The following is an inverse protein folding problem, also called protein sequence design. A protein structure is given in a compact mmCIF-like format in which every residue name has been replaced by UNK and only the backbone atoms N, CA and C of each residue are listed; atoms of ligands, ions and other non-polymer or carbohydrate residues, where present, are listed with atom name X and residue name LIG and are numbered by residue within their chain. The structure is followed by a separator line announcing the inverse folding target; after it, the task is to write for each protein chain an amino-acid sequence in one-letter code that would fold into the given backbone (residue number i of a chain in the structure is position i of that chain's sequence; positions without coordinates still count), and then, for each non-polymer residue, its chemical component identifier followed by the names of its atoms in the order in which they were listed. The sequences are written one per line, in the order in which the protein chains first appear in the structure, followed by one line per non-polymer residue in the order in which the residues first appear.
data_IF_921034666691
#
_entry.id   IF_921034666691
#
_cell.length_a   1.000
_cell.length_b   1.000
_cell.length_c   1.000
_cell.angle_alpha   90.00
_cell.angle_beta   90.00
_cell.angle_gamma   90.00
#
_symmetry.space_group_name_H-M   'P 1'
#
loop_
_entity.id
_entity.type
_entity.pdbx_description
1 polymer ?
#
# COMPACT_ATOMS: atom_id res chain seq x y z
N UNK A 1 5.02 9.50 25.47
CA UNK A 1 3.32 10.08 26.45
C UNK A 1 2.87 11.03 25.30
N UNK A 2 2.21 10.63 24.73
CA UNK A 2 1.09 11.30 23.46
C UNK A 2 0.22 12.27 24.30
N UNK A 3 0.27 13.52 24.51
CA UNK A 3 -0.70 14.67 25.02
C UNK A 3 -0.77 15.52 24.36
N UNK A 4 -1.42 15.21 22.59
CA UNK A 4 -2.08 16.19 22.01
C UNK A 4 -3.68 16.35 21.70
N UNK A 5 -4.19 17.50 21.39
CA UNK A 5 -5.65 17.38 21.37
C UNK A 5 -5.92 16.75 19.72
N UNK A 6 -4.92 16.76 18.92
CA UNK A 6 -5.00 16.96 17.40
C UNK A 6 -4.90 15.52 16.63
N UNK A 7 -4.98 14.47 17.73
CA UNK A 7 -5.34 13.01 17.32
C UNK A 7 -6.80 13.41 16.29
N UNK A 8 -6.49 12.56 15.02
CA UNK A 8 -8.06 12.20 14.04
C UNK A 8 -8.77 12.06 15.08
N UNK A 9 -9.98 13.23 14.67
CA UNK A 9 -11.39 13.28 15.21
C UNK A 9 -12.10 11.84 14.72
N UNK A 10 -12.69 11.17 15.71
CA UNK A 10 -13.25 9.63 15.15
C UNK A 10 -13.78 9.71 14.03
N UNK A 11 -14.48 11.22 13.93
CA UNK A 11 -15.36 11.19 12.75
C UNK A 11 -14.65 11.65 11.32
N UNK A 12 -13.53 11.50 10.96
CA UNK A 12 -12.73 11.18 10.00
C UNK A 12 -12.49 9.74 9.59
N UNK A 13 -12.89 8.85 10.68
CA UNK A 13 -12.44 7.61 10.37
C UNK A 13 -13.43 7.03 10.44
N UNK A 14 -14.18 7.03 10.59
CA UNK A 14 -16.10 6.33 10.82
C UNK A 14 -16.68 6.20 9.24
N UNK A 15 -17.24 4.88 8.79
CA UNK A 15 -17.12 4.16 7.26
C UNK A 15 -17.94 4.99 6.70
N UNK A 16 -17.51 5.36 5.22
CA UNK A 16 -18.15 5.94 4.51
C UNK A 16 -18.82 5.06 3.71
N UNK A 17 -20.61 4.96 4.10
CA UNK A 17 -20.88 4.03 3.02
C UNK A 17 -21.20 4.93 1.57
N UNK A 18 -20.99 3.66 0.38
CA UNK A 18 -21.37 4.32 -0.53
C UNK A 18 -22.86 3.42 -0.95
N UNK A 19 -23.70 3.97 -2.26
CA UNK A 19 -24.84 3.19 -2.25
C UNK A 19 -24.68 2.12 -2.88
N UNK A 20 -23.56 1.71 -3.55
CA UNK A 20 -23.24 0.33 -4.29
C UNK A 20 -22.80 -0.59 -2.96
N UNK A 21 -22.76 -0.02 -1.52
CA UNK A 21 -22.25 -0.80 -0.75
C UNK A 21 -23.65 -1.53 -0.14
N UNK A 22 -24.49 -0.40 -0.12
CA UNK A 22 -26.08 -1.07 0.12
C UNK A 22 -26.84 -2.34 -0.49
N UNK A 23 -26.44 -2.24 -1.47
CA UNK A 23 -26.80 -3.60 -2.82
C UNK A 23 -26.48 -4.71 -3.08
N UNK A 24 -25.10 -4.55 -1.83
CA UNK A 24 -24.78 -6.28 -1.74
C UNK A 24 -23.75 -6.83 -3.12
N UNK A 25 -23.65 -5.45 -4.08
CA UNK A 25 -22.82 -5.58 -5.17
C UNK A 25 -21.30 -5.31 -4.58
N UNK A 26 -20.86 -6.72 -4.69
CA UNK A 26 -19.53 -6.77 -4.61
C UNK A 26 -17.81 -6.82 -6.03
N UNK A 27 -17.75 -5.86 -5.89
CA UNK A 27 -16.25 -5.86 -6.74
C UNK A 27 -15.20 -6.77 -6.73
N UNK A 28 -14.82 -7.31 -7.87
CA UNK A 28 -13.88 -8.66 -7.52
C UNK A 28 -12.20 -8.17 -7.56
N UNK A 29 -11.53 -8.04 -6.68
CA UNK A 29 -10.30 -7.78 -6.54
C UNK A 29 -9.22 -9.15 -6.83
N UNK A 30 -8.21 -8.87 -6.94
CA UNK A 30 -7.07 -10.03 -7.28
C UNK A 30 -6.37 -9.62 -6.11
N UNK A 31 -6.13 -10.49 -5.36
CA UNK A 31 -4.89 -10.68 -4.00
C UNK A 31 -3.83 -11.47 -4.70
N UNK A 32 -3.09 -10.66 -5.25
CA UNK A 32 -1.89 -11.14 -6.07
C UNK A 32 -0.27 -10.97 -5.32
N UNK A 33 -0.05 -13.14 -5.69
CA UNK A 33 1.04 -13.14 -4.76
C UNK A 33 1.76 -14.10 -5.75
N UNK A 34 3.27 -14.07 -4.96
CA UNK A 34 4.06 -15.02 -6.12
C UNK A 34 4.42 -15.99 -4.96
N UNK A 35 5.33 -16.66 -5.30
CA UNK A 35 6.23 -17.95 -4.05
C UNK A 35 6.92 -17.06 -3.36
N UNK A 36 7.27 -17.15 -1.80
CA UNK A 36 6.99 -16.61 -0.91
C UNK A 36 6.52 -15.39 -0.09
N UNK A 37 5.52 -15.10 -0.90
CA UNK A 37 4.68 -13.57 -0.22
C UNK A 37 3.59 -14.80 0.71
N UNK A 38 3.62 -13.92 1.62
CA UNK A 38 3.20 -14.38 2.97
C UNK A 38 1.99 -13.19 3.78
N UNK A 39 1.91 -11.83 3.02
CA UNK A 39 0.53 -11.27 3.84
C UNK A 39 -0.68 -11.21 2.94
N UNK A 40 -0.98 -11.93 1.81
CA UNK A 40 -2.30 -12.38 1.24
C UNK A 40 -3.56 -12.58 2.23
N UNK A 41 -3.43 -13.28 2.95
CA UNK A 41 -4.64 -13.67 3.66
C UNK A 41 -5.55 -12.75 4.96
N UNK A 42 -4.21 -11.80 5.15
CA UNK A 42 -4.56 -10.54 6.15
C UNK A 42 -5.20 -9.25 5.04
N UNK A 43 -4.67 -9.52 4.00
CA UNK A 43 -4.75 -8.39 3.01
C UNK A 43 -6.57 -9.24 2.17
N UNK A 44 -6.97 -10.32 2.07
CA UNK A 44 -7.77 -10.75 1.87
C UNK A 44 -9.14 -10.42 2.63
N UNK A 45 -9.19 -10.48 3.69
CA UNK A 45 -9.65 -10.57 4.82
C UNK A 45 -9.92 -9.06 5.06
N UNK A 46 -8.79 -7.65 4.80
CA UNK A 46 -9.23 -6.32 4.76
C UNK A 46 -10.07 -5.44 4.12
N UNK A 47 -10.10 -6.69 2.78
CA UNK A 47 -10.43 -6.21 1.28
C UNK A 47 -12.15 -6.98 1.17
N UNK A 48 -12.07 -7.93 2.03
CA UNK A 48 -13.38 -8.28 1.83
C UNK A 48 -14.17 -7.46 3.08
N UNK A 49 -13.52 -7.41 4.07
CA UNK A 49 -14.50 -6.43 5.32
C UNK A 49 -15.04 -5.21 4.64
N UNK A 50 -14.17 -4.66 4.03
CA UNK A 50 -14.25 -3.24 2.84
C UNK A 50 -15.85 -3.39 2.01
N UNK A 51 -16.09 -4.48 1.55
CA UNK A 51 -17.16 -5.11 1.11
C UNK A 51 -16.67 -5.47 -0.75
N UNK A 52 -15.24 -6.50 -0.57
CA UNK A 52 -15.03 -6.43 -2.06
C UNK A 52 -15.54 -7.86 -2.22
N UNK A 53 -14.87 -8.69 -2.80
CA UNK A 53 -14.69 -10.19 -3.23
C UNK A 53 -13.50 -10.11 -3.65
N UNK A 54 -12.44 -10.63 -2.64
CA UNK A 54 -11.16 -11.23 -2.89
C UNK A 54 -11.00 -12.33 -3.28
N UNK A 55 -9.67 -12.52 -4.58
CA UNK A 55 -9.45 -13.75 -4.64
C UNK A 55 -8.38 -14.13 -5.05
N UNK A 56 -7.89 -15.26 -4.37
CA UNK A 56 -6.57 -15.09 -3.90
C UNK A 56 -6.02 -15.95 -5.27
N UNK A 57 -4.71 -14.89 -6.02
CA UNK A 57 -4.63 -14.74 -7.52
C UNK A 57 -2.62 -14.99 -7.50
N UNK A 58 -2.26 -16.11 -7.91
CA UNK A 58 -1.24 -16.93 -7.68
C UNK A 58 -0.32 -16.47 -8.87
N UNK A 59 0.62 -16.02 -9.75
CA UNK A 59 1.07 -15.77 -10.85
C UNK A 59 1.21 -16.46 -11.92
N UNK A 60 1.18 -17.99 -11.47
CA UNK A 60 1.02 -19.21 -11.89
C UNK A 60 0.03 -19.06 -12.80
N UNK A 61 -1.50 -18.82 -12.42
CA UNK A 61 -2.81 -18.83 -12.52
C UNK A 61 -2.84 -17.82 -13.62
N UNK A 62 -2.08 -16.54 -13.65
CA UNK A 62 -1.67 -15.72 -14.72
C UNK A 62 -1.12 -16.35 -15.58
N UNK A 63 0.10 -16.79 -15.61
CA UNK A 63 1.06 -17.62 -16.69
C UNK A 63 0.35 -18.95 -17.56
N UNK A 64 -0.43 -19.27 -16.66
CA UNK A 64 -1.07 -20.55 -17.39
C UNK A 64 -2.55 -20.28 -17.72
N UNK A 65 -2.94 -19.11 -18.12
CA UNK A 65 -4.02 -18.45 -18.21
C UNK A 65 -5.40 -19.30 -17.54
N UNK A 66 -5.19 -19.37 -16.03
CA UNK A 66 -6.18 -20.27 -15.55
C UNK A 66 -7.26 -18.46 -14.70
N UNK A 67 -6.37 -18.15 -14.94
CA UNK A 67 -7.14 -16.82 -14.25
C UNK A 67 -6.85 -15.24 -15.15
N UNK A 68 -7.45 -14.18 -15.82
CA UNK A 68 -7.22 -13.39 -16.20
C UNK A 68 -7.29 -11.48 -15.36
N UNK A 69 -6.65 -10.72 -15.63
CA UNK A 69 -6.86 -9.66 -14.84
C UNK A 69 -7.71 -8.48 -15.35
N UNK A 70 -8.12 -8.83 -16.43
CA UNK A 70 -9.45 -8.27 -16.83
C UNK A 70 -10.91 -8.07 -16.35
N UNK A 71 -10.76 -9.71 -15.53
CA UNK A 71 -11.77 -9.72 -14.74
C UNK A 71 -12.38 -9.31 -13.36
N UNK A 72 -10.72 -8.49 -13.06
CA UNK A 72 -10.85 -7.63 -11.89
C UNK A 72 -10.81 -5.94 -12.12
N UNK A 73 -11.49 -5.26 -10.95
CA UNK A 73 -12.00 -3.97 -10.58
C UNK A 73 -10.31 -3.42 -9.87
N UNK A 74 -10.00 -4.27 -8.72
CA UNK A 74 -9.03 -3.92 -7.89
C UNK A 74 -7.86 -5.46 -7.90
N UNK A 75 -6.59 -4.73 -8.14
CA UNK A 75 -5.06 -5.49 -8.05
C UNK A 75 -4.22 -5.17 -6.68
N UNK A 76 -4.30 -6.11 -6.11
CA UNK A 76 -3.32 -5.95 -4.67
C UNK A 76 -2.26 -7.27 -4.60
N UNK A 77 -1.13 -6.13 -5.04
CA UNK A 77 0.15 -7.08 -4.88
C UNK A 77 0.28 -6.71 -3.05
N UNK A 78 0.70 -8.27 -2.85
CA UNK A 78 1.35 -8.53 -1.29
C UNK A 78 2.17 -8.23 -0.81
N UNK A 79 2.79 -8.15 0.69
CA UNK A 79 4.03 -8.38 1.12
C UNK A 79 4.47 -9.71 1.31
N UNK A 80 5.90 -9.76 1.68
CA UNK A 80 6.64 -10.95 1.52
C UNK A 80 8.10 -11.07 1.03
N UNK A 81 8.47 -12.21 0.43
CA UNK A 81 10.00 -12.11 0.31
C UNK A 81 9.78 -13.22 -0.80
N UNK A 82 8.91 -12.35 -2.32
CA UNK A 82 9.30 -13.31 -3.63
C UNK A 82 10.08 -13.57 -3.91
N UNK A 83 10.63 -14.68 -4.34
CA UNK A 83 11.50 -15.70 -4.80
C UNK A 83 12.95 -15.50 -3.98
N UNK A 84 12.53 -14.94 -2.29
CA UNK A 84 13.55 -15.06 -1.56
C UNK A 84 14.36 -13.76 -1.79
N UNK A 85 13.85 -12.71 -2.49
CA UNK A 85 14.82 -11.72 -2.67
C UNK A 85 16.03 -12.05 -3.10
N UNK A 86 16.24 -13.14 -4.19
CA UNK A 86 17.62 -13.47 -4.82
C UNK A 86 17.88 -12.08 -5.38
N UNK A 87 17.64 -11.72 -6.37
CA UNK A 87 17.81 -10.60 -7.58
C UNK A 87 17.44 -9.09 -6.80
N UNK A 88 17.24 -9.17 -5.56
CA UNK A 88 16.66 -7.88 -5.40
C UNK A 88 15.28 -8.19 -4.55
N UNK A 89 14.40 -6.80 -4.18
CA UNK A 89 13.82 -6.91 -3.30
C UNK A 89 12.56 -6.56 -4.33
N UNK A 90 11.51 -7.56 -5.17
CA UNK A 90 10.47 -7.52 -5.56
C UNK A 90 10.86 -7.73 -7.04
N UNK A 91 12.24 -7.81 -7.32
CA UNK A 91 12.57 -7.57 -8.67
C UNK A 91 12.38 -9.01 -9.46
N UNK A 92 12.30 -9.95 -8.95
CA UNK A 92 12.23 -11.31 -9.40
C UNK A 92 10.79 -11.28 -9.67
N UNK A 93 9.81 -11.11 -9.31
CA UNK A 93 8.57 -11.00 -9.11
C UNK A 93 8.24 -9.78 -10.44
N UNK A 94 8.59 -8.74 -10.24
CA UNK A 94 8.38 -7.84 -11.79
C UNK A 94 8.75 -8.46 -12.72
N UNK A 95 10.16 -8.89 -12.65
CA UNK A 95 11.01 -9.57 -14.12
C UNK A 95 10.17 -10.96 -14.34
N UNK A 96 9.36 -11.47 -13.87
CA UNK A 96 8.43 -12.65 -14.40
C UNK A 96 7.41 -12.00 -14.92
N UNK A 97 6.89 -10.71 -14.97
CA UNK A 97 6.16 -9.68 -15.31
C UNK A 97 6.65 -9.34 -16.69
N UNK A 98 7.67 -8.44 -16.79
CA UNK A 98 8.20 -7.99 -17.96
C UNK A 98 8.66 -8.20 -18.82
N UNK A 99 9.04 -10.04 -18.44
CA UNK A 99 9.91 -10.41 -19.61
C UNK A 99 8.98 -11.79 -20.16
N UNK A 100 8.04 -11.81 -19.77
CA UNK A 100 6.75 -12.67 -20.09
C UNK A 100 6.03 -11.78 -20.74
N UNK A 101 5.75 -11.76 -22.57
CA UNK A 101 5.24 -10.63 -23.18
C UNK A 101 3.90 -11.02 -22.95
N UNK A 102 3.10 -11.97 -22.90
CA UNK A 102 1.35 -11.94 -22.59
C UNK A 102 1.12 -11.79 -21.22
N UNK A 103 1.71 -12.00 -20.31
CA UNK A 103 1.75 -11.16 -18.50
C UNK A 103 2.12 -9.84 -18.58
N UNK A 104 2.96 -9.24 -19.11
CA UNK A 104 3.35 -8.05 -19.46
C UNK A 104 1.96 -7.40 -19.94
N UNK A 105 1.65 -7.78 -21.17
CA UNK A 105 0.45 -6.95 -21.84
C UNK A 105 -1.03 -7.04 -21.35
N UNK A 106 -1.60 -8.23 -20.33
CA UNK A 106 -2.05 -8.32 -19.16
C UNK A 106 -2.29 -7.15 -18.34
N UNK A 107 -0.85 -6.62 -17.78
CA UNK A 107 -0.71 -5.95 -16.42
C UNK A 107 -0.62 -4.81 -17.40
N UNK A 108 -0.25 -4.33 -18.44
CA UNK A 108 -0.40 -3.19 -19.31
C UNK A 108 -1.91 -3.10 -19.48
N UNK A 109 -2.76 -3.63 -20.05
CA UNK A 109 -4.19 -3.59 -20.43
C UNK A 109 -4.75 -3.33 -18.99
N UNK A 110 -4.55 -3.64 -17.99
CA UNK A 110 -5.06 -3.48 -16.91
C UNK A 110 -5.12 -2.25 -16.36
N UNK A 111 -3.45 -1.72 -16.12
CA UNK A 111 -3.38 -0.58 -15.78
C UNK A 111 -4.26 0.95 -16.69
N UNK A 112 -4.17 0.72 -17.93
CA UNK A 112 -4.34 1.35 -18.70
C UNK A 112 -6.16 1.67 -18.11
N UNK A 113 -6.76 0.77 -18.07
CA UNK A 113 -8.25 0.84 -17.71
C UNK A 113 -8.64 2.22 -16.68
N UNK A 114 -9.68 2.76 -16.78
CA UNK A 114 -9.56 3.61 -16.28
C UNK A 114 -10.90 3.46 -14.93
N UNK A 115 -11.23 2.48 -14.70
CA UNK A 115 -12.36 1.90 -14.29
C UNK A 115 -11.38 0.76 -13.21
N UNK A 116 -9.94 0.35 -13.03
CA UNK A 116 -9.37 -0.11 -12.13
C UNK A 116 -8.45 0.85 -10.94
N UNK A 117 -7.77 -0.29 -10.27
CA UNK A 117 -7.07 0.42 -9.20
C UNK A 117 -5.94 -0.86 -8.73
N UNK A 118 -5.04 -0.47 -8.16
CA UNK A 118 -3.23 -0.76 -7.33
C UNK A 118 -3.52 -0.44 -6.27
N UNK A 119 -2.83 -1.53 -5.69
CA UNK A 119 -2.04 -1.06 -4.12
C UNK A 119 -1.04 -2.37 -4.05
N UNK A 120 0.42 -1.65 -4.18
CA UNK A 120 1.40 -2.22 -3.62
C UNK A 120 1.52 -2.62 -2.38
N UNK A 121 2.08 -3.47 -1.18
CA UNK A 121 2.49 -3.60 0.02
C UNK A 121 3.88 -4.46 0.03
N UNK A 122 4.91 -3.40 0.62
CA UNK A 122 5.82 -4.24 1.13
C UNK A 122 6.58 -4.56 -0.19
N UNK A 123 6.71 -6.05 -0.26
CA UNK A 123 7.16 -6.87 -1.37
C UNK A 123 6.43 -6.49 -2.58
N UNK A 124 5.34 -6.53 -2.72
CA UNK A 124 4.39 -5.61 -3.84
C UNK A 124 4.50 -4.32 -4.02
N UNK A 125 4.85 -3.98 -3.10
CA UNK A 125 5.21 -1.96 -3.47
C UNK A 125 6.65 -2.36 -4.09
N UNK A 126 7.59 -3.07 -3.96
CA UNK A 126 8.88 -3.21 -4.69
C UNK A 126 8.81 -3.55 -5.94
N UNK A 127 8.01 -4.51 -5.71
CA UNK A 127 7.42 -5.12 -7.27
C UNK A 127 6.71 -4.20 -7.90
N UNK A 128 5.86 -3.27 -7.75
CA UNK A 128 4.85 -2.34 -8.35
C UNK A 128 5.67 -1.52 -8.66
N UNK A 129 6.55 -0.80 -8.05
CA UNK A 129 8.33 0.25 -8.23
C UNK A 129 9.22 -0.48 -9.17
N UNK A 130 9.01 -1.98 -9.61
CA UNK A 130 10.12 -1.99 -10.46
C UNK A 130 9.01 -2.27 -12.00
N UNK A 131 8.12 -2.18 -11.56
CA UNK A 131 6.96 -1.94 -13.11
C UNK A 131 6.46 -0.17 -13.44
N UNK A 132 7.09 0.75 -12.99
CA UNK A 132 6.73 1.85 -12.80
C UNK A 132 7.12 1.75 -14.55
N UNK A 133 7.88 2.03 -15.47
CA UNK A 133 7.43 2.02 -16.96
C UNK A 133 5.92 1.41 -17.18
N UNK A 134 5.70 0.79 -16.88
CA UNK A 134 4.01 0.05 -17.53
C UNK A 134 3.09 0.53 -16.74
N UNK A 135 3.46 1.23 -15.56
CA UNK A 135 2.10 1.39 -14.92
C UNK A 135 1.89 3.66 -15.04
N UNK A 136 1.04 3.68 -15.31
CA UNK A 136 0.68 5.15 -16.37
C UNK A 136 0.68 6.20 -14.84
N UNK A 137 1.71 7.16 -14.96
CA UNK A 137 2.27 8.00 -13.91
C UNK A 137 2.75 7.66 -13.15
N UNK A 138 3.39 6.82 -13.03
CA UNK A 138 4.46 5.85 -11.98
C UNK A 138 5.82 6.55 -12.74
N UNK A 139 6.23 6.93 -13.47
CA UNK A 139 7.83 7.11 -13.99
C UNK A 139 8.48 8.33 -12.76
N UNK A 140 8.14 8.93 -11.71
CA UNK A 140 8.95 9.63 -10.61
C UNK A 140 8.99 8.70 -9.54
N UNK A 141 8.73 7.67 -9.30
CA UNK A 141 8.38 6.91 -8.62
C UNK A 141 10.11 6.11 -8.40
N UNK A 142 10.08 6.06 -6.78
CA UNK A 142 11.76 5.76 -6.39
C UNK A 142 11.37 3.98 -6.69
N UNK A 143 13.00 2.98 -6.64
CA UNK A 143 12.88 2.13 -6.26
C UNK A 143 13.06 1.85 -4.94
N UNK A 144 12.51 0.86 -4.15
CA UNK A 144 12.82 0.54 -2.88
C UNK A 144 13.74 -0.56 -2.52
N UNK A 145 15.30 -0.44 -2.18
CA UNK A 145 16.03 -1.17 -1.78
C UNK A 145 16.63 -1.05 -0.14
N UNK A 146 17.88 -2.13 -0.29
CA UNK A 146 18.16 -2.05 1.38
C UNK A 146 18.29 -1.25 2.38
N UNK A 147 17.49 -1.19 3.32
CA UNK A 147 17.48 -0.33 4.49
C UNK A 147 18.86 0.14 4.91
N UNK A 148 19.26 1.58 5.27
CA UNK A 148 20.22 2.18 5.74
C UNK A 148 20.64 1.48 6.66
N UNK A 149 20.22 0.66 7.90
CA UNK A 149 20.37 0.31 8.87
C UNK A 149 21.25 -1.21 8.56
N UNK A 150 20.89 -1.79 7.12
CA UNK A 150 21.44 -3.01 6.75
C UNK A 150 20.98 -4.31 7.26
N UNK A 151 19.51 -3.61 8.58
CA UNK A 151 18.81 -4.95 8.86
C UNK A 151 17.62 -5.47 8.80
N UNK A 152 16.81 -6.71 8.90
CA UNK A 152 15.23 -6.48 8.84
C UNK A 152 14.56 -5.48 10.30
N UNK A 153 14.17 -4.56 9.60
CA UNK A 153 13.05 -3.81 10.40
C UNK A 153 11.74 -4.35 11.12
N UNK A 154 11.77 -4.43 11.85
CA UNK A 154 10.08 -4.83 12.30
C UNK A 154 9.73 -4.26 13.60
N UNK A 155 8.75 -3.60 13.52
CA UNK A 155 8.16 -2.60 14.48
C UNK A 155 6.92 -1.59 14.22
N UNK A 156 6.08 -1.48 15.33
CA UNK A 156 5.10 -0.45 15.19
C UNK A 156 5.79 1.12 15.14
N UNK A 157 5.44 1.96 13.79
CA UNK A 157 6.31 3.34 14.05
C UNK A 157 4.98 4.39 13.37
N UNK A 158 5.34 5.51 13.87
CA UNK A 158 4.29 6.58 13.67
C UNK A 158 4.43 7.16 12.05
N UNK A 159 3.64 6.99 10.78
CA UNK A 159 3.67 8.10 9.69
C UNK A 159 2.18 9.34 9.74
N UNK A 160 2.38 9.88 8.59
CA UNK A 160 1.53 10.74 8.49
C UNK A 160 1.17 10.60 7.37
N UNK A 161 0.13 10.42 7.16
CA UNK A 161 -0.73 10.00 5.88
C UNK A 161 -0.42 12.03 4.98
N UNK A 162 0.05 12.31 4.20
CA UNK A 162 0.33 13.11 3.47
C UNK A 162 -0.73 13.87 2.23
N UNK A 163 -1.31 14.88 2.17
CA UNK A 163 -2.07 15.40 1.50
C UNK A 163 -1.73 15.20 -0.22
N UNK A 164 -2.62 14.02 -1.14
CA UNK A 164 -2.18 12.96 -2.41
C UNK A 164 -3.29 12.58 -3.16
N UNK A 165 -3.65 12.60 -4.39
CA UNK A 165 -4.31 12.59 -5.24
C UNK A 165 -4.50 10.77 -4.64
N UNK A 166 -4.03 9.97 -4.17
CA UNK A 166 -4.34 8.54 -3.66
C UNK A 166 -6.12 8.39 -3.29
N UNK A 167 -6.60 7.88 -3.82
CA UNK A 167 -7.97 7.00 -3.89
C UNK A 167 -8.05 6.24 -2.35
N UNK A 168 -7.14 5.70 -2.07
CA UNK A 168 -6.97 4.81 -0.79
C UNK A 168 -7.18 5.78 0.41
N UNK A 169 -6.70 6.70 -0.05
CA UNK A 169 -6.08 8.19 1.31
C UNK A 169 -7.15 9.27 1.72
N UNK A 170 -8.36 9.26 0.79
CA UNK A 170 -9.12 9.99 0.59
C UNK A 170 -9.82 10.82 2.09
N UNK A 171 -9.56 12.32 1.87
CA UNK A 171 -9.76 12.50 3.42
C UNK A 171 -9.24 11.65 5.01
N UNK A 172 -8.14 11.49 4.59
CA UNK A 172 -7.61 11.23 5.99
C UNK A 172 -5.88 11.97 6.02
N UNK A 173 -5.82 13.02 4.80
CA UNK A 173 -4.35 13.84 4.91
C UNK A 173 -4.58 14.47 6.16
N UNK A 174 -3.27 14.84 6.65
CA UNK A 174 -2.55 15.13 7.84
C UNK A 174 -3.04 14.44 9.51
N UNK A 175 -3.84 12.82 8.50
CA UNK A 175 -3.48 11.92 9.96
C UNK A 175 -2.25 11.33 10.52
N UNK A 176 -1.97 11.63 11.76
CA UNK A 176 -0.21 10.48 12.37
C UNK A 176 -1.15 9.46 12.76
N UNK A 177 -0.74 8.24 12.13
CA UNK A 177 -1.21 7.26 12.56
C UNK A 177 -0.19 5.71 12.95
N UNK A 178 -0.15 4.76 13.90
CA UNK A 178 0.76 3.90 14.13
C UNK A 178 0.01 2.60 12.84
N UNK A 179 1.44 2.17 12.21
CA UNK A 179 1.60 1.47 11.24
C UNK A 179 2.76 0.37 11.49
N UNK A 180 2.56 -0.93 10.90
CA UNK A 180 3.33 -1.73 11.07
C UNK A 180 4.59 -1.72 9.82
N UNK A 181 5.80 -1.83 10.53
CA UNK A 181 6.85 -1.99 10.18
C UNK A 181 7.22 -3.71 9.61
N UNK A 182 7.89 -4.18 8.47
CA UNK A 182 8.19 -5.50 8.35
C UNK A 182 9.27 -5.80 7.42
N UNK A 183 10.35 -5.17 6.74
CA UNK A 183 10.76 -4.75 5.77
C UNK A 183 12.44 -5.27 5.97
N UNK A 184 13.35 -5.32 5.06
CA UNK A 184 15.18 -5.61 5.24
C UNK A 184 15.55 -4.71 3.87
N UNK A 185 14.52 -4.18 3.10
CA UNK A 185 14.66 -3.35 1.64
C UNK A 185 13.70 -1.77 1.48
N UNK A 186 13.08 -1.27 1.95
CA UNK A 186 12.43 -0.43 2.46
C UNK A 186 12.78 1.06 2.16
N UNK A 187 14.17 1.38 1.69
CA UNK A 187 14.79 2.58 1.35
C UNK A 187 14.26 3.61 0.48
N UNK A 188 13.58 3.91 -0.31
CA UNK A 188 13.16 5.09 -1.10
C UNK A 188 14.84 5.36 -2.09
N UNK A 189 15.02 4.77 -3.15
CA UNK A 189 16.32 5.07 -3.74
C UNK A 189 15.48 5.42 -4.89
N UNK A 190 15.61 7.35 -4.77
CA UNK A 190 15.49 8.06 -6.28
C UNK A 190 16.81 8.09 -6.72
N UNK A 191 17.95 7.49 -6.07
CA UNK A 191 19.06 7.54 -6.92
C UNK A 191 19.56 7.06 -8.46
N UNK A 192 18.52 5.34 -7.75
CA UNK A 192 18.79 4.03 -8.59
C UNK A 192 16.75 4.21 -9.71
N UNK A 193 16.08 5.07 -9.60
CA UNK A 193 14.81 4.66 -10.19
C UNK A 193 14.00 6.31 -10.09
N UNK A 194 13.26 7.33 -10.72
CA UNK A 194 12.51 8.26 -10.39
C UNK A 194 12.87 9.48 -10.10
N UNK A 195 12.40 10.39 -9.55
CA UNK A 195 12.30 11.80 -9.35
C UNK A 195 12.19 12.53 -7.56
N UNK A 196 13.00 12.89 -7.13
CA UNK A 196 11.94 13.06 -5.55
C UNK A 196 11.70 14.00 -5.58
N UNK A 197 12.47 15.13 -6.16
CA UNK A 197 11.89 16.89 -6.39
C UNK A 197 10.33 16.88 -7.29
N UNK A 198 10.79 15.65 -8.48
CA UNK A 198 9.31 15.85 -9.03
C UNK A 198 8.45 15.21 -8.37
N UNK A 199 8.47 13.77 -7.63
CA UNK A 199 7.16 13.69 -6.93
C UNK A 199 7.10 14.42 -5.53
N UNK A 200 7.35 15.00 -5.82
CA UNK A 200 6.92 15.92 -3.82
C UNK A 200 6.08 17.50 -4.91
N UNK A 201 6.93 17.68 -6.13
CA UNK A 201 6.22 18.69 -6.62
C UNK A 201 4.99 18.98 -7.21
N UNK A 202 4.72 17.64 -7.70
CA UNK A 202 3.54 16.77 -7.63
C UNK A 202 2.53 16.68 -6.96
N UNK A 203 2.62 16.30 -5.54
CA UNK A 203 2.40 16.13 -4.53
C UNK A 203 1.80 14.18 -4.20
N UNK A 204 2.43 13.64 -4.71
CA UNK A 204 2.49 12.16 -5.43
C UNK A 204 3.31 11.18 -4.21
N UNK A 205 3.37 11.76 -3.01
CA UNK A 205 3.84 11.17 -1.50
C UNK A 205 2.59 10.83 -1.44
N UNK A 206 2.16 9.77 -1.09
CA UNK A 206 1.35 9.50 0.03
C UNK A 206 1.47 8.99 1.83
N UNK A 207 2.93 8.61 2.39
CA UNK A 207 3.10 8.17 2.87
C UNK A 207 4.48 8.85 3.67
N UNK A 208 4.69 9.73 5.08
CA UNK A 208 5.70 9.41 5.55
C UNK A 208 6.19 9.19 6.92
N UNK A 209 7.12 8.84 7.25
CA UNK A 209 7.67 8.11 8.63
C UNK A 209 7.91 10.19 9.24
N UNK A 210 7.42 9.52 10.83
CA UNK A 210 7.14 10.82 11.46
C UNK A 210 8.04 10.51 12.73
N UNK A 211 8.64 11.82 13.54
CA UNK A 211 9.18 11.78 14.96
C UNK A 211 7.23 11.98 15.90
N UNK A 212 8.31 11.92 17.17
CA UNK A 212 7.43 12.01 18.15
C UNK A 212 6.70 13.70 17.88
N UNK A 213 7.01 14.67 17.24
CA UNK A 213 6.13 15.63 17.49
C UNK A 213 5.17 16.21 15.91
N UNK A 214 5.67 15.24 15.25
CA UNK A 214 4.51 14.83 13.97
C UNK A 214 5.51 15.15 12.57
N UNK A 215 6.85 15.43 12.83
CA UNK A 215 7.58 16.31 11.57
C UNK A 215 8.16 14.87 10.94
N UNK A 216 7.98 15.11 9.68
CA UNK A 216 8.79 14.30 8.56
C UNK A 216 10.27 13.54 9.39
N UNK A 217 10.67 12.92 9.22
CA UNK A 217 11.86 12.62 9.89
C UNK A 217 12.99 11.56 8.88
N UNK A 218 14.75 11.64 9.35
CA UNK A 218 15.27 10.87 8.41
C UNK A 218 16.06 10.10 9.28
N UNK A 219 15.41 10.40 11.29
CA UNK A 219 15.98 9.85 12.24
C UNK A 219 15.54 8.35 12.98
N UNK A 220 16.60 7.76 12.85
CA UNK A 220 16.04 6.36 13.34
C UNK A 220 16.58 5.94 15.20
N UNK A 221 15.58 5.59 15.09
CA UNK A 221 14.62 4.45 15.13
C UNK A 221 13.13 4.80 14.40
N UNK A 222 13.11 6.32 14.38
CA UNK A 222 11.65 6.27 14.04
C UNK A 222 11.34 6.47 12.19
N UNK A 223 12.58 6.73 11.84
CA UNK A 223 12.41 6.21 10.66
C UNK A 223 13.18 4.70 9.99
N UNK A 224 12.70 3.86 9.70
CA UNK A 224 13.68 2.34 9.97
C UNK A 224 14.60 2.10 8.91
N UNK A 225 14.02 2.62 7.55
CA UNK A 225 15.00 2.39 6.56
C UNK A 225 15.58 3.33 6.22
N UNK A 226 15.63 4.66 6.50
CA UNK A 226 16.32 5.62 5.96
C UNK A 226 16.08 6.11 5.08
N UNK A 227 14.43 6.43 4.67
CA UNK A 227 14.49 7.06 3.39
C UNK A 227 14.21 8.38 3.29
N UNK A 228 14.76 9.39 2.57
CA UNK A 228 14.81 10.67 2.83
C UNK A 228 13.35 11.03 2.63
N UNK A 229 13.17 11.91 4.08
CA UNK A 229 12.32 12.98 4.16
C UNK A 229 10.90 12.07 4.58
N UNK A 230 11.37 10.85 5.16
CA UNK A 230 10.31 10.12 5.58
C UNK A 230 9.92 9.08 4.81
N UNK A 231 10.29 9.38 3.34
CA UNK A 231 8.94 9.37 2.12
C UNK A 231 9.10 7.52 2.73
N UNK A 232 7.47 6.75 2.46
CA UNK A 232 7.11 5.51 2.46
C UNK A 232 6.44 4.79 1.89
N UNK A 233 5.59 5.85 0.99
CA UNK A 233 4.32 5.42 0.16
C UNK A 233 4.49 6.60 -1.10
N UNK A 234 3.62 6.64 -1.84
CA UNK A 234 3.79 6.97 -3.78
C UNK A 234 2.48 6.21 -4.24
N UNK A 235 2.20 7.49 -4.62
CA UNK A 235 0.81 7.59 -5.28
C UNK A 235 0.98 7.84 -6.77
N UNK A 236 0.27 7.39 -8.10
CA UNK A 236 0.00 8.11 -9.21
C UNK A 236 -1.01 9.44 -9.60
N UNK A 237 -0.79 10.28 -10.55
CA UNK A 237 -1.29 11.70 -10.50
C UNK A 237 -2.77 11.22 -10.36
N UNK A 238 -3.38 10.40 -11.26
CA UNK A 238 -4.78 9.66 -10.98
C UNK A 238 -5.55 8.88 -9.69
N UNK A 239 -4.18 9.00 -8.50
CA UNK A 239 -4.40 8.12 -7.54
C UNK A 239 -5.16 6.97 -7.33
N UNK A 240 -5.06 6.52 -8.50
CA UNK A 240 -5.70 4.55 -8.60
C UNK A 240 -4.65 3.94 -8.81
N UNK A 241 -3.22 3.78 -8.57
CA UNK A 241 -2.40 3.25 -7.84
C UNK A 241 -1.44 3.87 -6.69
N UNK A 242 -1.35 3.25 -5.94
CA UNK A 242 -0.40 3.51 -4.87
C UNK A 242 0.29 2.45 -4.03
N UNK A 243 1.38 2.77 -3.69
CA UNK A 243 2.56 1.73 -3.35
C UNK A 243 2.93 1.93 -1.49
N UNK A 244 3.11 1.12 -0.56
CA UNK A 244 3.58 1.72 0.32
C UNK A 244 3.97 0.44 0.78
N UNK A 245 5.65 0.79 1.77
CA UNK A 245 6.31 -0.24 2.37
C UNK A 245 5.64 -0.64 3.73
N UNK A 246 5.35 0.23 4.89
CA UNK A 246 4.07 -0.34 5.84
C UNK A 246 3.22 -1.47 5.14
N UNK A 247 2.72 -1.97 6.15
CA UNK A 247 1.45 -2.80 6.08
C UNK A 247 0.53 -2.31 6.69
N UNK A 248 -0.40 -1.66 6.24
CA UNK A 248 -2.07 -1.86 6.76
C UNK A 248 -2.89 -2.43 6.77
N UNK A 249 -2.53 -4.02 6.21
CA UNK A 249 -3.27 -5.00 6.40
C UNK A 249 -2.98 -5.91 7.97
N UNK A 250 -2.01 -5.15 8.53
CA UNK A 250 -1.41 -5.99 9.83
C UNK A 250 -1.98 -4.58 10.61
N UNK A 251 -2.51 -4.05 10.43
CA UNK A 251 -3.34 -3.24 11.72
C UNK A 251 -4.67 -2.26 11.19
N UNK A 252 -5.35 -2.58 10.38
CA UNK A 252 -6.54 -2.41 10.28
C UNK A 252 -7.80 -2.86 11.42
N UNK A 253 -7.54 -3.62 12.25
CA UNK A 253 -8.20 -3.72 13.44
C UNK A 253 -7.23 -3.40 14.61
N UNK A 254 -8.08 -2.66 15.42
CA UNK A 254 -6.92 -2.13 16.82
C UNK A 254 -6.45 -3.34 17.90
N UNK A 255 -7.05 -4.40 17.71
CA UNK A 255 -6.87 -5.68 18.56
C UNK A 255 -5.56 -6.15 17.71
N UNK A 256 -4.52 -5.99 16.68
CA UNK A 256 -3.69 -6.10 15.81
C UNK A 256 -2.62 -4.96 16.20
N UNK A 257 -2.60 -4.09 16.99
CA UNK A 257 -1.66 -3.09 17.21
C UNK A 257 -1.15 -3.60 18.73
N UNK A 258 -0.02 -3.27 18.80
CA UNK A 258 0.69 -3.28 20.22
C UNK A 258 0.59 -2.41 21.28
N UNK A 259 -0.21 -1.18 20.91
CA UNK A 259 -1.05 0.18 21.12
C UNK A 259 -1.51 0.74 20.29
N UNK A 260 -2.20 1.39 20.94
CA UNK A 260 -3.67 2.22 20.17
C UNK A 260 -4.11 3.01 21.61
N UNK A 261 -3.89 4.58 21.14
CA UNK A 261 -5.27 5.35 21.82
C UNK A 261 -6.70 4.34 22.06
N UNK A 262 -6.81 4.69 23.49
CA UNK A 262 -7.98 3.94 24.32
C UNK A 262 -9.91 4.28 23.14
N UNK A 263 -9.63 5.38 22.87
CA UNK A 263 -11.00 5.82 21.85
C UNK A 263 -11.23 5.12 20.68
N UNK A 264 -10.05 4.32 20.19
CA UNK A 264 -9.79 3.32 19.33
C UNK A 264 -10.54 1.88 19.70
N UNK A 265 -10.35 1.73 21.02
CA UNK A 265 -11.07 0.08 21.46
C UNK A 265 -12.44 0.52 21.40
N UNK A 266 -13.27 2.15 21.74
CA UNK A 266 -14.39 1.80 21.70
C UNK A 266 -15.34 1.97 20.31
N UNK A 267 -14.47 1.67 18.74
CA UNK A 267 -15.06 1.66 18.12
C UNK A 267 -16.05 -0.21 17.75
N UNK A 268 -17.06 0.39 17.49
CA UNK A 268 -17.96 -1.01 17.56
C UNK A 268 -18.04 -2.15 16.96
N UNK A 269 -17.22 -1.92 15.85
CA UNK A 269 -16.86 -2.97 14.91
C UNK A 269 -15.40 -3.25 14.92
N UNK A 270 -15.10 -3.02 15.69
CA UNK A 270 -13.57 -3.13 16.25
C UNK A 270 -12.16 -2.80 15.02
N UNK A 271 -12.60 -2.07 14.43
CA UNK A 271 -11.73 -1.73 13.13
C UNK A 271 -10.50 -0.53 13.63
N UNK A 272 -9.68 -0.79 13.13
CA UNK A 272 -8.82 0.80 13.44
C UNK A 272 -8.86 2.17 12.24
N UNK A 273 -8.39 3.03 12.41
CA UNK A 273 -8.50 4.22 11.27
C UNK A 273 -7.70 3.89 9.56
N UNK A 274 -6.74 2.29 9.88
CA UNK A 274 -6.46 2.07 8.17
C UNK A 274 -7.57 1.25 7.81
N UNK A 275 -8.71 1.01 8.65
CA UNK A 275 -9.70 0.36 7.89
C UNK A 275 -10.10 1.31 6.95
N UNK A 276 -10.10 2.71 6.63
CA UNK A 276 -10.49 3.53 6.14
C UNK A 276 -9.99 3.54 4.95
N UNK A 277 -9.08 3.14 4.66
CA UNK A 277 -7.86 3.16 3.18
C UNK A 277 -8.93 2.28 2.57
N UNK A 278 -9.03 0.79 3.18
CA UNK A 278 -9.63 0.25 2.25
C UNK A 278 -11.27 -0.12 1.72
N UNK A 279 -12.44 1.01 2.82
CA UNK A 279 -13.59 1.38 2.47
C UNK A 279 -13.17 2.63 1.28
N UNK A 280 -12.48 3.44 1.71
CA UNK A 280 -12.51 4.62 0.39
C UNK A 280 -12.15 3.44 -0.89
N UNK A 281 -11.47 2.36 -1.34
CA UNK A 281 -11.31 1.92 -2.12
C UNK A 281 -12.91 1.08 -3.23
N UNK A 282 -13.02 0.85 -1.93
CA UNK A 282 -14.45 0.56 -1.97
C UNK A 282 -15.23 1.78 -2.62
N UNK A 283 -15.46 2.47 -2.12
CA UNK A 283 -16.29 4.11 -2.27
C UNK A 283 -16.21 4.35 -3.64
N UNK A 284 -15.04 4.44 -3.57
CA UNK A 284 -14.21 4.60 -5.39
C UNK A 284 -14.50 3.89 -6.31
N UNK A 285 -15.09 2.61 -6.11
CA UNK A 285 -15.35 1.02 -7.22
C UNK A 285 -16.76 1.67 -7.24
N UNK A 286 -17.34 2.23 -8.53
CA UNK A 286 -18.62 2.24 -8.80
C UNK A 286 -19.35 1.08 -9.07
#
# INVERSE_FOLDING_TARGET
IYTGEDTLSLHDALPISAPYIAKGVKPKVAILREQGVNSHLEMAYAMDWAGFSSYDVHMSDLIAGRVNLKDFQGLVACGGFSYGDVLGAGEGWAKSILFNSSIKDQFQTYFNRTDTFGLGICNGCQMMSNLASIIPGAETWSKFTRNKSEQYEARLVMVEVTESPSIFLQGMAGSQLPIAVAHGEGFANFSQQGNQEQTQAKGLVALRFVDNQGNPTETYPLNPNGSPEGITGLTTPDGRFTVLMPHPERVFRTAQMSWAPKQWQDIADGASPWMRMFRNARVWTK
#
